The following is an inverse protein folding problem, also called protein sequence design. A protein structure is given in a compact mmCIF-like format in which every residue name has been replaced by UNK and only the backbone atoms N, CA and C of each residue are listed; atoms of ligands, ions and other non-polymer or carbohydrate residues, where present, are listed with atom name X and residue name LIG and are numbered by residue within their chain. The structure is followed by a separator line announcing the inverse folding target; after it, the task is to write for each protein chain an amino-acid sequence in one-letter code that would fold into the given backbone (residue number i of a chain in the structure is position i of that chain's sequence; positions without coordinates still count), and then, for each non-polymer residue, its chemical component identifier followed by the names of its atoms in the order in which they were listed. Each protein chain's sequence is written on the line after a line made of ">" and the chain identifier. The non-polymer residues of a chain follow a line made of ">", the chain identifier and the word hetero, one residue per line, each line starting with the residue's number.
data_IF_441324282706
#
_entry.id   IF_441324282706
#
_cell.length_a   1.000
_cell.length_b   1.000
_cell.length_c   1.000
_cell.angle_alpha   90.00
_cell.angle_beta   90.00
_cell.angle_gamma   90.00
#
_symmetry.space_group_name_H-M   'P 1'
#
loop_
_entity.id
_entity.type
_entity.pdbx_description
1 polymer ?
#
# COMPACT_ATOMS: atom_id res chain seq x y z
N UNK A 1 29.97 5.88 -51.92
CA UNK A 1 31.02 4.40 -51.11
C UNK A 1 30.61 3.54 -52.61
N UNK A 2 31.80 3.17 -53.31
CA UNK A 2 31.88 1.45 -54.06
C UNK A 2 32.37 0.69 -53.61
N UNK A 3 33.74 0.98 -52.52
CA UNK A 3 34.20 0.15 -52.16
C UNK A 3 33.99 -1.18 -51.30
N UNK A 4 33.84 -2.53 -51.83
CA UNK A 4 33.09 -3.28 -50.90
C UNK A 4 34.10 -3.61 -49.85
N UNK A 5 35.49 -3.04 -49.80
CA UNK A 5 35.94 -3.47 -48.63
C UNK A 5 35.66 -2.64 -47.43
N UNK A 6 35.43 -1.57 -47.49
CA UNK A 6 34.66 -0.46 -46.51
C UNK A 6 33.19 -0.95 -46.45
N UNK A 7 32.58 -0.78 -46.85
CA UNK A 7 31.25 -1.54 -46.66
C UNK A 7 31.34 -2.78 -45.60
N UNK A 8 32.21 -3.60 -46.02
CA UNK A 8 32.73 -4.83 -45.37
C UNK A 8 33.38 -4.20 -43.45
N UNK A 9 34.22 -3.40 -43.66
CA UNK A 9 34.43 -2.84 -42.52
C UNK A 9 33.38 -1.88 -41.95
N UNK A 10 32.23 -0.81 -42.29
CA UNK A 10 31.38 -0.31 -41.88
C UNK A 10 30.37 -1.60 -40.77
N UNK A 11 30.03 -2.26 -41.71
CA UNK A 11 29.25 -3.48 -40.96
C UNK A 11 29.73 -4.68 -39.82
N UNK A 12 31.05 -4.70 -39.98
CA UNK A 12 31.63 -5.48 -38.76
C UNK A 12 32.03 -4.38 -37.77
N UNK A 13 32.17 -3.10 -37.64
CA UNK A 13 32.27 -1.76 -37.05
C UNK A 13 30.53 -1.86 -36.10
N UNK A 14 29.97 -1.44 -36.61
CA UNK A 14 28.12 -1.93 -36.51
C UNK A 14 27.92 -3.10 -35.45
N UNK A 15 28.43 -4.35 -35.83
CA UNK A 15 28.22 -5.21 -35.29
C UNK A 15 29.02 -5.39 -33.98
N UNK A 16 30.62 -5.19 -34.17
CA UNK A 16 30.85 -4.88 -32.33
C UNK A 16 30.27 -3.81 -31.80
N UNK A 17 29.88 -2.72 -32.33
CA UNK A 17 29.14 -1.70 -31.53
C UNK A 17 28.06 -2.33 -30.88
N UNK A 18 27.32 -3.04 -32.07
CA UNK A 18 25.51 -3.57 -30.94
C UNK A 18 26.35 -4.85 -30.14
N UNK A 19 27.21 -5.69 -30.07
CA UNK A 19 27.82 -6.36 -29.19
C UNK A 19 28.27 -5.74 -27.93
N UNK A 20 28.76 -4.75 -28.33
CA UNK A 20 29.57 -3.80 -26.73
C UNK A 20 28.06 -3.69 -26.01
N UNK A 21 27.08 -2.93 -26.99
CA UNK A 21 25.38 -2.42 -26.32
C UNK A 21 24.48 -3.11 -26.04
N UNK A 22 24.63 -4.52 -26.38
CA UNK A 22 23.61 -5.48 -25.61
C UNK A 22 24.52 -6.08 -24.49
N UNK A 23 25.70 -6.67 -24.33
CA UNK A 23 26.40 -7.34 -23.37
C UNK A 23 25.80 -6.69 -21.98
N UNK A 24 25.98 -5.83 -21.58
CA UNK A 24 25.24 -5.29 -20.42
C UNK A 24 23.86 -6.23 -20.01
N UNK A 25 22.94 -6.09 -21.07
CA UNK A 25 21.74 -6.80 -20.93
C UNK A 25 21.90 -8.27 -20.85
N UNK A 26 22.83 -8.91 -21.87
CA UNK A 26 22.79 -10.27 -21.17
C UNK A 26 23.24 -10.55 -20.43
N UNK A 27 24.18 -9.96 -18.96
CA UNK A 27 25.02 -10.15 -18.31
C UNK A 27 23.87 -9.72 -17.25
N UNK A 28 22.92 -8.49 -17.05
CA UNK A 28 21.99 -8.70 -16.07
C UNK A 28 21.01 -9.76 -16.69
N UNK A 29 20.76 -10.20 -17.74
CA UNK A 29 19.52 -11.79 -17.27
C UNK A 29 20.36 -12.61 -16.72
N UNK A 30 21.45 -13.11 -16.80
CA UNK A 30 22.40 -14.27 -16.43
C UNK A 30 22.33 -14.17 -14.98
N UNK A 31 22.18 -12.98 -13.60
CA UNK A 31 21.89 -12.62 -12.84
C UNK A 31 20.96 -13.43 -12.12
N UNK A 32 21.47 -14.10 -10.53
CA UNK A 32 20.49 -14.03 -9.59
C UNK A 32 19.65 -13.03 -9.42
N UNK A 33 18.27 -13.32 -8.81
CA UNK A 33 17.74 -12.61 -8.23
C UNK A 33 18.01 -11.98 -7.11
N UNK A 34 19.03 -12.65 -6.42
CA UNK A 34 19.68 -11.78 -5.17
C UNK A 34 20.86 -10.97 -4.93
N UNK A 35 21.27 -11.59 -6.51
CA UNK A 35 22.77 -10.26 -7.13
C UNK A 35 22.55 -9.37 -7.45
N UNK A 36 20.96 -9.29 -8.12
CA UNK A 36 20.37 -8.34 -8.67
C UNK A 36 20.27 -7.65 -7.91
N UNK A 37 19.44 -8.15 -6.69
CA UNK A 37 19.53 -7.07 -5.72
C UNK A 37 20.30 -6.36 -5.03
N UNK A 38 21.48 -7.15 -4.39
CA UNK A 38 22.55 -6.68 -3.86
C UNK A 38 22.86 -5.62 -4.31
N UNK A 39 23.47 -5.74 -6.31
CA UNK A 39 23.86 -5.01 -6.62
C UNK A 39 23.28 -3.65 -6.80
N UNK A 40 21.56 -3.50 -7.09
CA UNK A 40 20.85 -2.48 -6.89
C UNK A 40 20.79 -1.25 -5.36
N UNK A 41 20.98 -2.12 -4.45
CA UNK A 41 21.53 -1.77 -3.17
C UNK A 41 22.38 -0.80 -2.74
N UNK A 42 23.74 -1.79 -4.03
CA UNK A 42 25.35 -1.00 -3.70
C UNK A 42 25.14 0.19 -4.51
N UNK A 43 24.48 0.16 -5.39
CA UNK A 43 24.28 1.49 -6.61
C UNK A 43 23.75 2.59 -5.85
N UNK A 44 22.25 2.41 -5.03
CA UNK A 44 21.65 3.27 -4.67
C UNK A 44 22.69 4.18 -3.30
N UNK A 45 23.53 3.05 -2.64
CA UNK A 45 24.27 3.58 -1.35
C UNK A 45 25.40 4.49 -2.87
N UNK A 46 25.99 4.37 -3.28
CA UNK A 46 27.03 4.79 -4.51
C UNK A 46 26.27 6.41 -4.98
N UNK A 47 25.24 5.99 -5.18
CA UNK A 47 24.43 7.60 -5.62
C UNK A 47 23.94 8.16 -4.94
N UNK A 48 24.32 8.34 -3.23
CA UNK A 48 23.58 9.23 -2.24
C UNK A 48 24.99 9.97 -1.33
N UNK A 49 25.97 9.19 -2.23
CA UNK A 49 27.48 10.13 -1.48
C UNK A 49 27.37 11.74 -2.87
N UNK A 50 27.74 12.37 -2.20
CA UNK A 50 27.99 13.95 -2.91
C UNK A 50 29.19 13.57 -3.80
N UNK A 51 29.21 13.71 -4.91
CA UNK A 51 30.50 13.68 -5.83
C UNK A 51 30.84 14.94 -6.18
N UNK A 52 32.00 15.22 -6.55
CA UNK A 52 32.69 16.27 -7.45
C UNK A 52 32.93 15.98 -8.92
N UNK A 53 32.09 16.41 -9.60
CA UNK A 53 32.29 15.91 -11.32
C UNK A 53 33.95 16.26 -11.62
N UNK A 54 34.56 14.99 -11.55
CA UNK A 54 35.88 14.95 -12.87
C UNK A 54 35.76 14.08 -13.28
N UNK A 55 36.18 14.15 -15.02
CA UNK A 55 35.70 13.79 -16.33
C UNK A 55 36.95 12.65 -16.54
N UNK A 56 38.18 11.90 -15.75
CA UNK A 56 38.66 10.85 -15.77
C UNK A 56 37.88 9.98 -14.83
N UNK A 57 37.46 10.55 -13.73
CA UNK A 57 37.14 9.06 -12.57
C UNK A 57 35.28 9.00 -13.09
N UNK A 58 34.71 9.99 -13.74
CA UNK A 58 33.13 9.80 -14.33
C UNK A 58 33.81 8.83 -15.45
N UNK A 59 34.40 9.00 -16.19
CA UNK A 59 34.52 7.60 -17.40
C UNK A 59 34.93 6.35 -16.97
N UNK A 60 36.14 6.38 -16.24
CA UNK A 60 36.65 5.21 -15.32
C UNK A 60 35.36 4.41 -14.72
N UNK A 61 34.45 5.42 -13.79
CA UNK A 61 32.89 4.45 -13.19
C UNK A 61 32.02 4.26 -14.42
N UNK A 62 31.95 4.60 -15.51
CA UNK A 62 30.87 4.30 -16.35
C UNK A 62 31.35 3.12 -17.22
N UNK A 63 32.67 2.97 -17.45
CA UNK A 63 33.21 1.45 -17.79
C UNK A 63 33.22 0.56 -16.59
N UNK A 64 33.22 1.14 -15.62
CA UNK A 64 32.92 0.15 -14.32
C UNK A 64 31.39 -0.28 -13.93
N UNK A 65 31.38 0.38 -14.30
CA UNK A 65 29.17 -0.02 -14.45
C UNK A 65 28.65 -0.50 -15.33
N UNK A 66 29.21 -0.49 -16.34
CA UNK A 66 28.73 -0.61 -17.81
C UNK A 66 29.72 -2.15 -17.66
N UNK A 67 30.53 -2.75 -17.33
CA UNK A 67 31.11 -4.20 -16.81
C UNK A 67 30.37 -5.03 -16.08
N UNK A 68 29.91 -4.62 -14.62
CA UNK A 68 29.16 -4.68 -14.26
C UNK A 68 27.66 -4.85 -14.31
N UNK A 69 27.35 -4.80 -15.28
CA UNK A 69 25.67 -4.82 -15.45
C UNK A 69 24.93 -3.46 -15.03
N UNK A 70 25.31 -2.50 -14.85
CA UNK A 70 24.54 -1.74 -14.49
C UNK A 70 23.49 -1.45 -15.04
N UNK A 71 21.95 -0.91 -14.45
CA UNK A 71 20.75 -0.88 -14.45
C UNK A 71 20.67 0.07 -15.75
N UNK A 72 21.43 1.10 -15.91
CA UNK A 72 21.42 2.19 -16.98
C UNK A 72 21.82 1.73 -18.29
N UNK A 73 22.73 0.79 -18.41
CA UNK A 73 23.13 0.34 -19.49
C UNK A 73 22.07 -1.46 -20.10
N UNK A 74 21.12 -1.47 -19.23
CA UNK A 74 20.28 -2.46 -19.71
C UNK A 74 19.83 -2.31 -20.83
N UNK A 75 19.17 -2.61 -21.58
CA UNK A 75 17.95 -2.85 -22.54
C UNK A 75 16.88 -3.04 -21.79
N UNK A 76 15.78 -2.02 -21.37
CA UNK A 76 14.72 -2.99 -20.58
C UNK A 76 14.05 -3.55 -21.72
N UNK A 77 13.42 -4.64 -21.85
CA UNK A 77 13.04 -5.60 -22.45
C UNK A 77 11.03 -5.45 -22.01
N UNK A 78 10.11 -5.30 -23.50
CA UNK A 78 9.18 -5.51 -23.36
C UNK A 78 8.12 -6.32 -22.51
N UNK A 79 6.84 -6.42 -21.81
CA UNK A 79 6.53 -7.56 -21.85
C UNK A 79 6.38 -8.87 -22.50
N UNK A 80 6.51 -8.59 -23.91
CA UNK A 80 6.64 -10.01 -25.35
C UNK A 80 7.97 -10.98 -24.61
N UNK A 81 8.98 -10.03 -24.29
CA UNK A 81 10.45 -10.34 -24.34
C UNK A 81 10.73 -10.44 -22.67
N UNK A 82 10.60 -9.97 -21.99
CA UNK A 82 10.65 -10.38 -20.30
C UNK A 82 9.82 -11.21 -20.26
N UNK A 83 8.44 -11.21 -20.63
CA UNK A 83 7.80 -11.51 -19.33
C UNK A 83 6.71 -10.67 -18.80
N UNK A 84 5.70 -10.75 -17.83
CA UNK A 84 5.17 -9.94 -16.63
C UNK A 84 3.56 -10.11 -17.02
N UNK A 85 2.94 -9.39 -15.97
CA UNK A 85 1.93 -8.82 -15.88
C UNK A 85 1.05 -7.90 -16.77
N UNK A 86 0.00 -8.35 -17.39
CA UNK A 86 -0.44 -7.27 -17.95
C UNK A 86 -2.29 -6.99 -17.59
N UNK A 87 -2.37 -5.87 -16.61
CA UNK A 87 -3.98 -6.02 -16.30
C UNK A 87 -4.70 -4.59 -17.31
N UNK A 88 -5.83 -4.84 -17.13
CA UNK A 88 -6.85 -3.86 -17.10
C UNK A 88 -7.70 -3.76 -16.60
N UNK A 89 -7.32 -2.70 -15.78
CA UNK A 89 -8.66 -1.71 -14.82
C UNK A 89 -9.63 -1.19 -15.41
N UNK A 90 -10.83 -1.74 -15.22
CA UNK A 90 -12.31 -1.17 -15.47
C UNK A 90 -13.04 -0.12 -14.55
N UNK A 91 -13.68 1.15 -15.21
CA UNK A 91 -14.24 1.99 -14.05
C UNK A 91 -16.02 1.31 -14.01
N UNK A 92 -16.86 1.41 -13.01
CA UNK A 92 -18.14 0.85 -12.99
C UNK A 92 -18.77 2.32 -11.95
N UNK A 93 -19.07 3.50 -13.22
CA UNK A 93 -19.76 4.19 -12.23
C UNK A 93 -21.12 4.20 -11.00
N UNK A 94 -21.69 3.29 -12.06
CA UNK A 94 -22.96 2.81 -11.24
C UNK A 94 -22.95 2.42 -10.18
N UNK A 95 -21.54 1.94 -10.03
CA UNK A 95 -21.22 1.36 -7.98
C UNK A 95 -20.54 2.23 -7.49
N UNK A 96 -20.71 3.89 -8.50
CA UNK A 96 -19.97 4.89 -6.92
C UNK A 96 -20.96 5.45 -6.00
N UNK A 97 -20.56 5.85 -4.89
CA UNK A 97 -21.16 6.45 -3.84
C UNK A 97 -22.25 7.24 -4.52
N UNK A 98 -23.14 7.98 -4.47
CA UNK A 98 -23.96 8.59 -4.90
C UNK A 98 -23.52 9.98 -4.40
N UNK A 99 -23.06 10.20 -2.98
CA UNK A 99 -22.83 11.09 -2.40
C UNK A 99 -21.73 11.57 -3.16
N UNK A 100 -20.47 10.74 -4.08
CA UNK A 100 -19.47 10.98 -4.39
C UNK A 100 -19.77 11.48 -5.65
N UNK A 101 -21.14 10.91 -6.58
CA UNK A 101 -21.33 11.29 -7.79
C UNK A 101 -22.20 13.21 -7.49
N UNK A 102 -23.34 13.01 -6.68
CA UNK A 102 -23.45 14.40 -6.38
C UNK A 102 -22.73 15.72 -6.00
N UNK A 103 -21.32 15.59 -5.53
CA UNK A 103 -20.34 16.66 -5.42
C UNK A 103 -19.84 16.84 -6.92
N UNK A 104 -19.89 16.40 -7.71
CA UNK A 104 -19.64 16.82 -9.42
C UNK A 104 -20.68 17.78 -9.57
N UNK A 105 -20.29 18.62 -10.56
CA UNK A 105 -21.45 19.92 -11.22
C UNK A 105 -22.08 19.44 -12.09
N UNK A 106 -23.62 19.57 -11.87
CA UNK A 106 -24.64 19.11 -12.19
C UNK A 106 -24.49 19.45 -14.33
N UNK A 107 -23.64 20.27 -14.88
CA UNK A 107 -23.74 20.62 -16.30
C UNK A 107 -22.70 19.23 -16.80
N UNK A 108 -22.13 18.39 -15.88
CA UNK A 108 -21.03 17.15 -16.45
C UNK A 108 -22.03 15.85 -16.58
N UNK A 109 -22.11 15.50 -17.56
CA UNK A 109 -22.15 14.82 -18.35
C UNK A 109 -21.43 13.03 -17.64
N UNK A 110 -21.97 11.80 -17.93
CA UNK A 110 -21.70 10.80 -17.12
C UNK A 110 -20.43 10.32 -18.02
N UNK A 111 -20.40 10.90 -19.00
CA UNK A 111 -18.96 10.41 -19.74
C UNK A 111 -17.29 11.92 -19.15
N UNK A 112 -18.14 12.60 -18.83
CA UNK A 112 -17.53 13.55 -17.86
C UNK A 112 -16.88 12.97 -16.97
N UNK A 113 -17.79 12.56 -15.77
CA UNK A 113 -17.48 12.08 -14.85
C UNK A 113 -16.09 10.81 -14.73
N UNK A 114 -16.73 9.89 -15.67
CA UNK A 114 -15.74 8.61 -16.24
C UNK A 114 -14.13 9.19 -16.49
N UNK A 115 -14.17 10.03 -17.12
CA UNK A 115 -13.15 10.36 -18.28
C UNK A 115 -12.47 11.18 -16.63
N UNK A 116 -12.83 12.12 -15.45
CA UNK A 116 -12.23 12.22 -14.41
C UNK A 116 -11.83 10.91 -13.86
N UNK A 117 -12.46 10.14 -13.20
CA UNK A 117 -12.23 8.81 -12.63
C UNK A 117 -11.11 8.32 -13.40
N UNK A 118 -11.24 7.90 -14.66
CA UNK A 118 -10.01 7.53 -15.15
C UNK A 118 -8.94 8.16 -14.56
N UNK A 119 -8.69 9.73 -15.39
CA UNK A 119 -7.58 10.27 -15.32
C UNK A 119 -6.43 10.57 -13.12
N UNK A 120 -7.47 10.35 -12.55
CA UNK A 120 -7.57 10.31 -11.07
C UNK A 120 -6.92 9.12 -10.91
N UNK A 121 -7.30 8.15 -10.93
CA UNK A 121 -6.73 6.47 -10.76
C UNK A 121 -5.88 6.36 -11.82
N UNK A 122 -5.55 6.76 -12.73
CA UNK A 122 -4.41 6.86 -13.61
C UNK A 122 -3.29 7.22 -12.51
N UNK A 123 -3.40 8.39 -12.29
CA UNK A 123 -1.95 9.19 -11.51
C UNK A 123 -2.10 8.47 -10.62
N UNK A 124 -2.92 7.55 -9.53
CA UNK A 124 -2.72 7.15 -8.73
C UNK A 124 -2.23 5.81 -8.79
N UNK A 125 -2.46 4.75 -9.91
CA UNK A 125 -1.79 3.66 -9.69
C UNK A 125 -0.36 4.09 -10.85
N UNK A 126 -0.10 5.07 -10.97
CA UNK A 126 1.49 5.44 -11.67
C UNK A 126 1.86 5.67 -10.42
N UNK A 127 1.86 6.53 -9.79
CA UNK A 127 2.58 6.77 -8.60
C UNK A 127 2.81 5.66 -7.49
N UNK A 128 1.67 4.77 -7.32
CA UNK A 128 2.11 2.99 -6.46
C UNK A 128 3.07 2.48 -7.36
N UNK A 129 2.87 2.19 -8.77
CA UNK A 129 3.58 1.67 -9.27
C UNK A 129 4.94 2.06 -9.56
N UNK A 130 5.52 3.04 -9.43
CA UNK A 130 6.97 3.74 -9.93
C UNK A 130 7.43 3.77 -8.23
N UNK A 131 6.53 4.21 -7.44
CA UNK A 131 7.48 3.66 -5.66
C UNK A 131 7.86 2.21 -5.38
N UNK A 132 7.22 0.80 -6.28
CA UNK A 132 7.72 0.08 -5.34
C UNK A 132 8.08 -0.75 -6.85
N UNK A 133 8.36 -0.77 -7.67
CA UNK A 133 8.80 -1.13 -8.82
C UNK A 133 10.47 -0.64 -9.57
N UNK A 134 11.37 -1.77 -10.05
CA UNK A 134 12.50 -1.47 -10.18
C UNK A 134 12.38 -1.35 -11.78
N UNK A 135 11.43 -1.63 -12.31
CA UNK A 135 11.35 -1.89 -13.99
C UNK A 135 10.27 -0.98 -14.48
N UNK A 136 10.41 -0.35 -15.54
CA UNK A 136 9.37 0.66 -16.31
C UNK A 136 8.32 0.06 -16.35
N UNK A 137 7.34 0.03 -15.58
CA UNK A 137 6.41 -0.11 -16.39
C UNK A 137 5.07 0.58 -17.02
N UNK A 138 4.37 0.51 -17.96
CA UNK A 138 3.83 1.13 -18.71
C UNK A 138 2.35 0.92 -18.46
N UNK A 139 1.58 2.36 -18.27
CA UNK A 139 0.78 2.69 -17.76
C UNK A 139 -0.13 3.85 -18.99
N UNK A 140 -1.43 3.02 -19.26
CA UNK A 140 -2.46 3.78 -20.55
C UNK A 140 -3.38 3.80 -20.54
N UNK A 141 -4.40 5.09 -21.07
CA UNK A 141 -5.78 4.79 -21.52
C UNK A 141 -6.05 3.84 -21.90
N UNK A 142 -7.23 2.50 -21.79
CA UNK A 142 -7.59 2.13 -22.74
C UNK A 142 -8.90 2.16 -23.11
N UNK A 143 -9.21 2.72 -23.88
CA UNK A 143 -11.07 3.78 -24.08
C UNK A 143 -11.04 4.70 -23.34
N UNK A 144 -12.23 4.82 -22.69
CA UNK A 144 -12.68 6.20 -22.00
C UNK A 144 -13.12 5.69 -20.86
N UNK A 145 -12.96 4.47 -20.54
CA UNK A 145 -13.41 3.91 -19.16
C UNK A 145 -12.44 2.55 -18.62
N UNK A 146 -10.90 2.50 -19.36
CA UNK A 146 -10.48 1.46 -19.03
C UNK A 146 -9.05 2.22 -19.39
N UNK A 147 -8.03 1.74 -18.23
CA UNK A 147 -6.84 1.78 -18.03
C UNK A 147 -5.78 0.18 -18.06
N UNK A 148 -4.85 0.26 -18.87
CA UNK A 148 -3.85 -0.84 -19.06
C UNK A 148 -2.68 -0.46 -18.71
N UNK A 149 -2.14 -1.77 -17.56
CA UNK A 149 -1.18 -1.33 -16.39
C UNK A 149 -0.69 -2.80 -17.04
N UNK A 150 0.62 -2.53 -17.22
CA UNK A 150 1.67 -3.36 -17.81
C UNK A 150 2.60 -3.64 -16.89
N UNK A 151 3.35 -4.78 -16.10
CA UNK A 151 3.96 -4.80 -15.14
C UNK A 151 5.34 -5.71 -15.82
N UNK A 152 6.00 -5.04 -16.41
CA UNK A 152 7.25 -6.15 -16.73
C UNK A 152 8.36 -7.17 -15.71
N UNK A 153 8.26 -8.28 -15.81
CA UNK A 153 9.09 -8.80 -15.17
C UNK A 153 8.61 -9.21 -13.76
N UNK A 154 6.99 -8.58 -13.72
CA UNK A 154 6.61 -8.73 -12.40
C UNK A 154 5.74 -10.64 -12.43
N UNK A 155 5.96 -11.24 -11.78
CA UNK A 155 5.40 -12.93 -11.74
C UNK A 155 4.16 -12.96 -10.83
N UNK A 156 4.23 -12.52 -9.64
CA UNK A 156 3.33 -12.43 -8.62
C UNK A 156 1.95 -11.71 -9.19
N UNK A 157 1.03 -12.21 -9.24
CA UNK A 157 -0.28 -11.41 -9.32
C UNK A 157 -0.78 -11.06 -8.22
N UNK A 158 -1.06 -11.67 -7.44
CA UNK A 158 -1.46 -11.46 -5.90
C UNK A 158 -1.06 -9.70 -5.55
N UNK A 159 0.28 -10.06 -5.36
CA UNK A 159 1.31 -8.50 -5.15
C UNK A 159 0.57 -7.50 -6.07
N UNK A 160 0.86 -7.43 -7.58
CA UNK A 160 0.44 -7.02 -8.82
C UNK A 160 -0.74 -6.26 -8.55
N UNK A 161 -1.98 -7.33 -7.86
CA UNK A 161 -3.11 -7.10 -7.75
C UNK A 161 -3.33 -5.91 -6.54
N UNK A 162 -2.67 -6.12 -5.44
CA UNK A 162 -3.15 -5.65 -4.46
C UNK A 162 -1.88 -4.06 -4.41
N UNK A 163 -1.21 -4.03 -5.27
CA UNK A 163 -0.59 -2.36 -5.82
C UNK A 163 -1.23 -1.71 -6.76
N UNK A 164 -2.58 -2.49 -7.29
CA UNK A 164 -3.38 -1.36 -8.19
C UNK A 164 -4.63 -1.59 -7.21
N UNK A 165 -5.07 -2.27 -6.66
CA UNK A 165 -6.29 -1.84 -6.17
C UNK A 165 -6.29 -1.89 -4.73
N UNK A 166 -5.94 -2.20 -3.73
CA UNK A 166 -5.34 -1.43 -2.38
C UNK A 166 -6.12 -0.15 -2.61
N UNK A 167 -7.19 0.62 -2.16
CA UNK A 167 -7.64 2.00 -2.26
C UNK A 167 -7.35 2.65 -1.24
N UNK A 168 -6.27 2.35 -0.36
CA UNK A 168 -5.90 2.73 0.46
C UNK A 168 -6.80 4.28 1.21
N UNK A 169 -8.51 3.72 1.52
CA UNK A 169 -9.03 4.03 1.89
C UNK A 169 -8.72 4.56 3.24
N UNK A 170 -8.60 5.63 3.53
CA UNK A 170 -8.27 6.05 4.89
C UNK A 170 -8.76 6.38 5.88
N UNK A 171 -9.30 6.18 7.48
CA UNK A 171 -10.59 6.46 8.08
C UNK A 171 -10.10 6.39 9.26
N UNK A 172 -10.33 7.48 10.11
CA UNK A 172 -10.27 7.17 11.52
C UNK A 172 -11.67 7.32 12.43
N UNK A 173 -11.27 5.85 13.00
CA UNK A 173 -13.10 5.85 13.96
C UNK A 173 -12.63 5.90 15.19
N UNK A 174 -13.09 6.61 16.24
CA UNK A 174 -13.43 6.15 17.56
C UNK A 174 -13.72 4.71 17.88
N UNK A 175 -12.88 3.96 19.14
CA UNK A 175 -12.80 3.18 19.64
C UNK A 175 -14.21 3.33 21.10
N UNK A 176 -14.75 1.86 21.31
CA UNK A 176 -15.36 1.76 22.53
C UNK A 176 -14.10 1.72 23.43
N UNK A 177 -14.21 1.97 24.97
CA UNK A 177 -13.09 1.67 25.77
C UNK A 177 -13.16 0.30 26.32
N UNK A 178 -12.00 -0.21 26.44
CA UNK A 178 -11.49 -2.01 26.70
C UNK A 178 -12.69 -2.52 27.42
N UNK A 179 -13.09 -1.78 28.33
CA UNK A 179 -14.09 -2.57 29.45
C UNK A 179 -15.06 -2.44 28.29
N UNK A 180 -15.88 -1.86 27.39
CA UNK A 180 -17.18 -1.92 27.36
C UNK A 180 -17.02 -3.02 26.05
N UNK A 181 -15.69 -2.90 25.52
CA UNK A 181 -15.30 -3.76 24.37
C UNK A 181 -15.56 -5.16 24.95
N UNK A 182 -14.59 -5.66 26.05
CA UNK A 182 -14.76 -6.51 26.74
C UNK A 182 -16.36 -7.00 27.02
N UNK A 183 -17.38 -6.36 27.32
CA UNK A 183 -18.93 -6.52 27.61
C UNK A 183 -19.48 -7.41 26.53
N UNK A 184 -19.31 -6.48 25.35
CA UNK A 184 -19.48 -6.88 23.80
C UNK A 184 -19.26 -8.36 23.76
N UNK A 185 -17.73 -8.27 23.70
CA UNK A 185 -17.67 -9.74 23.50
C UNK A 185 -17.90 -10.82 24.38
N UNK A 186 -18.05 -10.34 25.66
CA UNK A 186 -18.75 -11.55 26.52
C UNK A 186 -20.10 -11.88 25.69
N UNK A 187 -20.64 -11.17 25.77
CA UNK A 187 -22.58 -11.21 25.40
C UNK A 187 -22.23 -12.27 24.00
N UNK A 188 -21.00 -11.75 22.87
CA UNK A 188 -20.96 -12.61 21.56
C UNK A 188 -20.60 -13.59 22.34
N UNK A 189 -20.46 -14.29 22.97
CA UNK A 189 -19.31 -15.89 23.42
C UNK A 189 -20.66 -16.26 24.39
N UNK A 190 -21.17 -15.56 24.97
CA UNK A 190 -22.78 -16.34 25.74
C UNK A 190 -24.08 -16.29 24.44
N UNK A 191 -23.94 -15.92 23.62
CA UNK A 191 -24.81 -15.99 22.72
C UNK A 191 -24.67 -17.03 21.73
N UNK A 192 -23.38 -17.65 21.06
CA UNK A 192 -23.07 -18.89 20.64
C UNK A 192 -22.96 -19.58 21.43
N UNK A 193 -21.99 -19.55 22.80
CA UNK A 193 -22.29 -20.84 23.94
C UNK A 193 -23.88 -21.39 24.01
N UNK A 194 -24.86 -20.57 23.90
CA UNK A 194 -26.33 -21.26 24.07
C UNK A 194 -26.90 -21.40 22.74
N UNK A 195 -26.38 -20.98 21.55
CA UNK A 195 -27.01 -21.54 20.12
C UNK A 195 -26.46 -22.93 19.14
N UNK A 196 -24.78 -22.42 19.58
CA UNK A 196 -24.16 -23.27 18.93
C UNK A 196 -23.11 -24.23 19.81
N UNK A 197 -23.03 -24.05 21.52
CA UNK A 197 -22.10 -24.51 21.50
C UNK A 197 -20.34 -24.53 21.07
N UNK A 198 -21.00 -23.34 21.08
CA UNK A 198 -19.22 -22.59 20.13
C UNK A 198 -18.58 -21.29 21.49
N UNK A 199 -17.35 -21.64 21.68
CA UNK A 199 -16.52 -20.74 22.34
C UNK A 199 -16.21 -19.76 21.84
N UNK A 200 -16.95 -18.56 22.07
CA UNK A 200 -16.05 -17.41 20.79
C UNK A 200 -14.83 -16.84 21.46
N UNK A 201 -14.66 -16.39 22.88
CA UNK A 201 -13.52 -16.23 23.59
C UNK A 201 -12.72 -17.08 23.84
N UNK A 202 -12.83 -18.55 23.78
CA UNK A 202 -11.69 -19.43 23.69
C UNK A 202 -11.01 -19.67 22.66
N UNK A 203 -11.41 -19.09 21.53
CA UNK A 203 -10.58 -18.95 19.91
C UNK A 203 -9.58 -17.77 20.67
N UNK A 204 -9.50 -16.74 21.06
CA UNK A 204 -8.63 -15.35 21.42
C UNK A 204 -7.81 -15.73 22.70
N UNK A 205 -6.80 -14.81 22.99
CA UNK A 205 -5.86 -14.69 24.11
C UNK A 205 -5.90 -13.36 24.49
N UNK A 206 -6.08 -12.76 26.07
CA UNK A 206 -5.81 -11.42 26.68
C UNK A 206 -4.98 -11.19 27.21
N UNK A 207 -3.83 -10.53 26.14
CA UNK A 207 -2.30 -10.08 26.65
C UNK A 207 -2.21 -9.93 27.81
N UNK A 208 -1.29 -10.43 28.84
CA UNK A 208 -0.76 -9.41 30.27
C UNK A 208 -0.09 -8.14 29.96
N UNK A 209 0.16 -7.69 28.86
CA UNK A 209 0.32 -6.34 28.45
C UNK A 209 -0.68 -5.97 26.91
N UNK A 210 -1.60 -5.36 27.76
CA UNK A 210 -2.58 -4.33 26.69
C UNK A 210 -4.01 -5.13 26.77
N UNK A 211 -5.19 -4.08 26.12
CA UNK A 211 -6.44 -3.89 26.48
C UNK A 211 -7.15 -4.65 25.27
N UNK A 212 -6.44 -4.94 24.68
CA UNK A 212 -6.92 -5.76 23.49
C UNK A 212 -7.01 -7.53 23.50
N UNK A 213 -8.05 -7.95 22.81
CA UNK A 213 -8.02 -9.37 22.75
C UNK A 213 -6.97 -9.73 21.35
N UNK A 214 -6.27 -11.04 21.30
CA UNK A 214 -5.66 -11.45 20.28
C UNK A 214 -6.22 -12.47 20.09
N UNK A 215 -5.71 -12.99 18.95
CA UNK A 215 -6.68 -13.98 17.72
C UNK A 215 -5.57 -14.61 16.93
N UNK A 216 -4.59 -15.66 17.72
CA UNK A 216 -4.24 -16.55 17.10
C UNK A 216 -4.43 -16.59 15.45
N UNK A 217 -3.36 -16.87 14.80
CA UNK A 217 -4.05 -16.60 13.06
C UNK A 217 -4.44 -17.76 12.60
N UNK A 218 -4.31 -18.98 12.91
CA UNK A 218 -5.27 -20.22 12.74
C UNK A 218 -6.96 -19.80 13.30
N UNK A 219 -7.01 -19.39 14.41
CA UNK A 219 -8.22 -18.93 14.51
C UNK A 219 -9.41 -17.90 13.46
N UNK A 220 -8.54 -17.25 13.15
CA UNK A 220 -8.92 -15.36 12.44
C UNK A 220 -10.11 -15.58 11.84
N UNK A 221 -10.21 -16.71 10.60
CA UNK A 221 -11.40 -17.32 9.83
C UNK A 221 -12.29 -17.87 10.63
N UNK A 222 -12.28 -18.27 11.92
CA UNK A 222 -13.37 -18.65 12.73
C UNK A 222 -14.03 -17.72 13.19
N UNK A 223 -13.06 -16.65 14.33
CA UNK A 223 -13.37 -15.50 14.29
C UNK A 223 -14.02 -14.67 13.37
N UNK A 224 -13.91 -14.26 12.44
CA UNK A 224 -14.54 -13.58 11.61
C UNK A 224 -15.56 -14.16 10.88
N UNK A 225 -16.23 -15.50 10.86
CA UNK A 225 -17.07 -16.08 10.40
C UNK A 225 -18.40 -15.78 11.77
N UNK A 226 -17.93 -15.81 12.82
CA UNK A 226 -18.56 -15.54 13.97
C UNK A 226 -19.13 -14.12 13.84
N UNK A 227 -18.04 -13.22 13.80
CA UNK A 227 -18.47 -12.22 13.78
C UNK A 227 -19.20 -11.51 13.10
N UNK A 228 -19.31 -12.40 11.19
CA UNK A 228 -20.04 -11.88 10.25
C UNK A 228 -21.36 -12.66 10.98
N UNK A 229 -21.65 -13.77 11.37
CA UNK A 229 -23.13 -13.78 11.79
C UNK A 229 -23.36 -12.76 13.29
N UNK A 230 -22.50 -12.53 14.16
CA UNK A 230 -22.96 -11.54 15.25
C UNK A 230 -23.51 -10.49 15.06
N UNK A 231 -22.57 -10.09 13.57
CA UNK A 231 -23.43 -8.65 12.41
C UNK A 231 -25.30 -8.64 12.50
N UNK A 232 -25.46 -10.20 12.09
CA UNK A 232 -26.93 -10.37 12.00
C UNK A 232 -28.14 -10.70 12.74
N UNK A 233 -27.26 -10.37 14.37
CA UNK A 233 -28.21 -10.75 15.66
C UNK A 233 -28.86 -8.97 15.74
N UNK A 234 -29.86 -8.79 15.99
CA UNK A 234 -30.30 -7.35 16.19
C UNK A 234 -29.65 -7.69 18.04
N UNK A 235 -29.10 -6.03 18.28
CA UNK A 235 -28.33 -5.60 19.61
C UNK A 235 -27.51 -6.56 19.83
N UNK A 236 -26.88 -7.48 19.12
CA UNK A 236 -25.71 -8.31 20.03
C UNK A 236 -24.70 -7.19 20.08
N UNK A 237 -24.41 -6.66 18.64
CA UNK A 237 -23.28 -5.65 18.22
C UNK A 237 -24.13 -4.10 19.15
N UNK A 238 -23.69 -3.08 19.68
CA UNK A 238 -24.28 -1.71 19.70
C UNK A 238 -24.29 -1.26 18.66
N UNK A 239 -26.22 -0.42 18.85
CA UNK A 239 -26.03 0.50 17.66
C UNK A 239 -24.82 1.11 17.32
N UNK A 240 -24.62 1.72 15.89
CA UNK A 240 -23.69 2.75 15.73
C UNK A 240 -22.21 2.01 15.71
N UNK A 241 -21.83 0.76 16.17
CA UNK A 241 -20.69 0.32 16.37
C UNK A 241 -20.52 -1.06 15.45
N UNK A 242 -19.27 -1.26 15.36
CA UNK A 242 -18.66 -2.47 15.05
C UNK A 242 -17.38 -2.72 14.95
N UNK A 243 -17.42 -4.45 14.26
CA UNK A 243 -15.98 -5.32 14.59
C UNK A 243 -15.26 -4.97 13.85
N UNK A 244 -13.77 -4.50 13.88
CA UNK A 244 -12.60 -4.31 12.94
C UNK A 244 -11.52 -5.31 13.52
N UNK A 245 -10.76 -5.77 12.33
CA UNK A 245 -9.50 -6.29 12.86
C UNK A 245 -8.46 -5.75 12.42
N UNK A 246 -7.27 -6.04 12.74
CA UNK A 246 -5.86 -5.83 12.42
C UNK A 246 -5.22 -5.92 11.35
N UNK A 247 -4.66 -5.36 9.92
CA UNK A 247 -4.77 -5.31 9.03
C UNK A 247 -3.68 -6.67 8.64
N UNK A 248 -2.18 -6.62 9.45
CA UNK A 248 -1.25 -7.50 9.99
C UNK A 248 -1.44 -8.54 11.23
N UNK A 249 -1.11 -9.77 10.59
CA UNK A 249 -0.39 -10.19 12.08
C UNK A 249 0.53 -9.78 12.91
N UNK A 250 0.66 -9.59 14.08
CA UNK A 250 1.83 -8.98 14.92
C UNK A 250 2.68 -10.56 15.05
N UNK A 251 4.04 -10.10 15.20
CA UNK A 251 4.57 -11.51 16.09
C UNK A 251 4.09 -11.47 17.59
N UNK A 252 4.20 -12.39 18.10
CA UNK A 252 4.05 -12.68 19.83
C UNK A 252 4.72 -13.90 20.05
N UNK A 253 5.46 -14.11 20.20
CA UNK A 253 6.50 -14.98 21.32
C UNK A 253 6.70 -16.04 19.61
N UNK A 254 5.99 -17.52 19.84
CA UNK A 254 6.03 -18.48 18.62
C UNK A 254 5.14 -18.13 17.51
N UNK A 255 4.22 -17.52 17.64
CA UNK A 255 3.14 -17.21 17.00
C UNK A 255 2.76 -16.13 16.19
N UNK A 256 1.76 -15.93 15.28
CA UNK A 256 1.38 -14.90 14.65
C UNK A 256 -0.41 -14.35 15.01
N UNK A 257 -0.52 -13.07 15.97
CA UNK A 257 -1.52 -12.76 16.59
C UNK A 257 -2.55 -11.62 15.52
N UNK A 258 -3.56 -11.52 15.30
CA UNK A 258 -4.41 -10.59 14.82
C UNK A 258 -4.92 -10.03 15.82
N UNK A 259 -5.18 -9.15 16.05
CA UNK A 259 -6.27 -7.83 17.32
C UNK A 259 -7.11 -7.54 16.71
N UNK A 260 -8.87 -7.43 17.89
CA UNK A 260 -9.77 -7.91 16.85
C UNK A 260 -10.31 -6.28 18.07
N UNK A 261 -11.02 -5.10 17.50
CA UNK A 261 -11.61 -4.03 18.10
C UNK A 261 -12.86 -3.80 17.90
N UNK A 262 -13.68 -2.97 18.79
CA UNK A 262 -14.89 -2.52 18.53
C UNK A 262 -14.84 -1.06 18.54
N UNK A 263 -15.29 -0.40 17.24
CA UNK A 263 -14.63 0.86 16.64
C UNK A 263 -15.93 1.37 16.24
N UNK A 264 -16.69 2.57 16.23
CA UNK A 264 -17.46 3.18 15.59
C UNK A 264 -18.03 3.36 14.04
N UNK A 265 -19.13 2.57 13.86
CA UNK A 265 -19.47 2.30 12.57
C UNK A 265 -19.02 3.37 11.54
N UNK A 266 -19.57 4.89 11.80
CA UNK A 266 -19.08 5.90 11.19
C UNK A 266 -17.93 6.50 11.31
N UNK A 267 -17.21 6.53 10.32
CA UNK A 267 -15.64 7.31 10.65
C UNK A 267 -16.25 9.03 11.16
N UNK A 268 -15.27 9.24 11.84
CA UNK A 268 -15.07 10.15 12.40
C UNK A 268 -14.49 11.59 11.36
N UNK A 269 -13.32 10.91 10.98
CA UNK A 269 -12.59 11.65 9.61
C UNK A 269 -12.47 10.65 8.75
N UNK A 270 -12.58 11.20 7.87
CA UNK A 270 -11.58 10.47 5.94
C UNK A 270 -10.64 11.10 5.51
N UNK A 271 -9.67 10.43 5.23
CA UNK A 271 -8.54 10.22 4.34
C UNK A 271 -8.90 11.66 3.20
N UNK A 272 -9.94 11.62 2.80
CA UNK A 272 -10.17 12.77 1.91
C UNK A 272 -9.56 14.06 1.37
N UNK A 273 -9.27 14.72 3.21
CA UNK A 273 -8.53 15.92 3.33
C UNK A 273 -6.92 15.50 3.32
N UNK A 274 -6.50 14.27 3.27
CA UNK A 274 -5.02 14.18 3.69
C UNK A 274 -4.41 14.70 2.49
N UNK A 275 -3.69 15.71 2.69
CA UNK A 275 -2.17 16.74 1.67
C UNK A 275 -1.13 15.33 2.18
N UNK A 276 -0.70 14.79 2.69
CA UNK A 276 0.91 14.45 3.39
C UNK A 276 0.49 13.19 4.33
N UNK A 277 1.51 12.44 3.61
CA UNK A 277 1.95 11.39 4.94
C UNK A 277 3.19 10.74 4.79
N UNK A 278 4.46 11.31 5.83
CA UNK A 278 5.25 11.34 5.38
C UNK A 278 5.96 9.71 6.52
N UNK A 279 6.85 8.70 6.46
CA UNK A 279 6.98 8.42 7.29
C UNK A 279 8.23 8.97 8.10
N UNK A 280 8.74 8.94 9.19
CA UNK A 280 9.74 8.94 9.63
C UNK A 280 10.49 8.33 11.01
N UNK A 281 11.42 8.06 11.05
CA UNK A 281 12.48 7.60 12.27
C UNK A 281 11.88 8.53 13.51
N UNK A 282 11.32 7.62 14.83
CA UNK A 282 10.92 8.64 16.00
C UNK A 282 12.32 8.41 16.85
N UNK A 283 13.32 9.63 16.86
CA UNK A 283 14.09 9.58 17.36
C UNK A 283 13.99 9.75 19.21
N UNK A 284 12.99 9.88 19.74
CA UNK A 284 12.58 9.82 21.12
C UNK A 284 12.46 8.65 21.09
N UNK A 285 12.51 7.74 20.70
CA UNK A 285 12.33 5.86 20.89
C UNK A 285 13.48 5.49 21.14
N UNK A 286 14.21 4.52 22.16
CA UNK A 286 15.62 3.63 21.47
C UNK A 286 15.31 2.66 20.52
N UNK A 287 14.28 2.08 20.19
CA UNK A 287 14.47 1.00 19.54
C UNK A 287 13.73 1.73 17.94
N UNK A 288 14.29 2.83 18.09
CA UNK A 288 14.15 3.15 16.02
C UNK A 288 12.87 3.27 15.59
N UNK A 289 11.69 3.23 16.55
CA UNK A 289 10.26 2.99 15.78
C UNK A 289 10.10 3.82 14.72
N UNK A 290 9.21 4.08 13.57
CA UNK A 290 9.17 4.34 12.84
C UNK A 290 7.44 5.83 13.50
N UNK A 291 7.45 6.99 13.03
CA UNK A 291 6.00 7.25 12.83
C UNK A 291 5.69 7.81 12.01
N UNK A 292 4.68 8.05 11.70
CA UNK A 292 3.71 8.53 10.62
C UNK A 292 3.39 10.33 11.07
N UNK A 293 4.14 11.25 10.36
CA UNK A 293 3.27 12.60 9.97
C UNK A 293 2.24 12.79 9.00
N UNK A 294 1.27 13.13 9.74
CA UNK A 294 0.09 13.23 8.39
C UNK A 294 -0.20 14.74 8.39
N UNK A 295 -0.76 15.56 7.48
CA UNK A 295 -1.16 17.09 7.36
C UNK A 295 -2.47 17.05 7.20
N UNK A 296 -3.05 17.62 7.14
CA UNK A 296 -4.40 17.78 6.53
C UNK A 296 -5.05 19.12 5.90
N UNK A 297 -5.80 19.48 4.90
CA UNK A 297 -6.66 20.88 4.50
C UNK A 297 -7.10 21.19 6.04
N UNK A 298 -7.56 22.43 5.10
CA UNK A 298 -8.25 23.59 6.64
C UNK A 298 -9.25 23.10 7.10
N UNK A 299 -10.26 22.20 6.55
CA UNK A 299 -11.57 21.45 7.00
C UNK A 299 -11.10 20.66 7.47
N UNK A 300 -10.53 19.56 6.89
CA UNK A 300 -10.63 18.27 7.63
C UNK A 300 -9.33 18.32 9.22
N UNK A 301 -8.59 19.52 8.94
CA UNK A 301 -7.95 19.72 10.42
C UNK A 301 -8.73 20.04 11.67
N UNK A 302 -9.60 21.12 11.04
CA UNK A 302 -10.42 21.96 11.90
C UNK A 302 -11.27 20.58 12.46
N UNK A 303 -11.75 19.78 11.82
CA UNK A 303 -12.80 18.14 12.63
C UNK A 303 -11.99 17.63 13.03
N UNK A 304 -10.74 16.75 12.35
CA UNK A 304 -9.56 16.42 13.76
C UNK A 304 -9.10 17.50 14.61
N UNK A 305 -9.04 18.42 15.03
CA UNK A 305 -9.04 18.91 16.09
C UNK A 305 -10.71 18.72 17.13
N UNK A 306 -11.64 19.21 16.26
CA UNK A 306 -12.57 19.02 17.38
C UNK A 306 -12.89 17.83 18.17
N UNK A 307 -12.62 16.54 16.82
CA UNK A 307 -12.58 15.07 17.39
C UNK A 307 -11.71 14.57 18.44
N UNK A 308 -10.52 15.37 18.63
CA UNK A 308 -9.64 14.67 19.52
C UNK A 308 -9.63 15.71 20.47
N UNK A 309 -10.04 16.81 20.64
CA UNK A 309 -10.14 17.73 21.90
C UNK A 309 -11.54 17.16 22.71
N UNK A 310 -12.59 16.62 22.03
CA UNK A 310 -13.95 16.27 22.74
C UNK A 310 -13.00 14.40 23.13
N UNK A 311 -12.00 14.14 22.78
CA UNK A 311 -11.86 12.23 22.78
C UNK A 311 -10.65 12.07 23.69
N UNK A 312 -9.72 12.87 24.45
CA UNK A 312 -8.49 12.99 24.97
C UNK A 312 -9.13 11.71 25.61
N UNK A 313 -7.46 10.84 26.21
CA UNK A 313 -6.95 9.90 26.31
C UNK A 313 -8.12 8.47 26.11
N UNK A 314 -8.86 9.11 24.70
CA UNK A 314 -9.79 7.70 23.73
C UNK A 314 -9.01 6.93 22.68
N UNK A 315 -9.40 5.83 22.63
CA UNK A 315 -7.96 5.41 21.69
C UNK A 315 -9.27 5.31 20.13
N UNK A 316 -8.40 5.89 19.42
CA UNK A 316 -8.53 6.23 17.70
C UNK A 316 -7.89 5.28 17.06
N UNK A 317 -8.95 4.40 15.68
CA UNK A 317 -8.48 4.03 15.27
C UNK A 317 -8.02 4.13 13.77
N UNK A 318 -6.74 4.19 13.56
CA UNK A 318 -6.51 4.41 12.07
C UNK A 318 -7.20 2.88 11.28
N UNK A 319 -7.94 2.91 10.19
CA UNK A 319 -8.62 2.00 9.31
C UNK A 319 -7.95 2.55 8.10
N UNK A 320 -7.52 1.68 6.96
CA UNK A 320 -6.89 1.45 5.65
C UNK A 320 -7.90 0.31 5.28
N UNK A 321 -8.38 0.50 4.08
CA UNK A 321 -9.43 -0.75 3.34
C UNK A 321 -10.20 -1.65 4.22
N UNK A 322 -10.93 -1.00 5.65
CA UNK A 322 -11.32 -1.52 6.30
C UNK A 322 -11.27 -1.94 7.26
N UNK A 323 -9.52 -2.26 7.32
CA UNK A 323 -8.68 -3.35 8.60
C UNK A 323 -7.64 -2.10 9.05
N UNK A 324 -7.86 -2.14 11.00
CA UNK A 324 -7.05 -1.35 11.57
C UNK A 324 -5.55 -1.49 11.62
N UNK A 325 -5.02 -0.69 11.32
CA UNK A 325 -3.48 -0.68 10.89
C UNK A 325 -2.97 -0.32 12.67
N UNK A 326 -3.35 0.85 13.23
CA UNK A 326 -2.70 1.40 14.42
C UNK A 326 -3.96 1.67 15.64
N UNK A 327 -4.01 1.78 16.60
CA UNK A 327 -5.35 2.15 17.79
C UNK A 327 -4.22 3.20 18.56
N UNK A 328 -3.88 4.17 18.47
CA UNK A 328 -3.15 5.17 19.65
C UNK A 328 -4.29 6.04 20.28
N UNK A 329 -4.14 5.89 21.65
CA UNK A 329 -4.76 7.00 22.36
C UNK A 329 -4.58 8.63 21.95
N UNK A 330 -5.75 9.11 21.79
CA UNK A 330 -5.70 10.83 21.80
C UNK A 330 -5.45 11.32 23.19
N UNK A 331 -3.58 11.85 22.64
CA UNK A 331 -2.98 12.52 23.67
C UNK A 331 -3.43 14.00 24.16
N UNK A 332 -3.36 14.37 22.84
CA UNK A 332 -4.09 15.89 22.31
C UNK A 332 -4.77 16.10 21.56
N UNK A 333 -5.38 17.71 21.78
CA UNK A 333 -5.51 18.41 19.84
C UNK A 333 -4.98 18.51 18.84
N UNK A 334 -5.40 17.60 17.86
CA UNK A 334 -4.58 17.62 16.68
C UNK A 334 -4.98 18.62 15.88
N UNK A 335 -4.31 19.16 14.89
CA UNK A 335 -5.32 20.41 14.43
C UNK A 335 -4.81 19.52 12.52
N UNK A 336 -4.46 20.44 11.76
CA UNK A 336 -3.81 20.76 10.34
C UNK A 336 -2.41 19.48 10.14
N UNK A 337 -1.73 19.09 11.21
CA UNK A 337 -0.55 18.26 11.73
C UNK A 337 -0.65 17.19 12.39
N UNK A 338 -0.53 15.99 12.47
CA UNK A 338 -0.47 15.00 13.55
C UNK A 338 0.81 14.30 13.19
#
# INVERSE_FOLDING_TARGET
>A
MKNPTVRAIIIVLALIWGLIYIYPTIGWMTLSPQERQQRLDTWKQEDLEPRQPNFFRDTLAGIKRWSQFDKDWVINLGLDLQGGINMIVGFDVTKADPKVLESFPEEWSEADIVKHFQEQTLRTIERRVFEFQSTEPIIARLGDDKIQVQLPGEKDLDRARDLIFKSAYLTFHLMAMPDEQEQVFLAIDKHFETTRNADFLGLMQKPISGPYLWIPKENIQKVRALVEEARQVQGLIPEGMDIAFSGAPQPWEDQQVYTIYLINKTPSITGAGLQQAVARINDSTPDGSYMILFRFDAASGAQMGQVTEQNIDKPLAIVIDGEVESAPNIQERITTNG
#
